data_IF_079382231017
#
_entry.id   IF_079382231017
#
_cell.length_a   1.000
_cell.length_b   1.000
_cell.length_c   1.000
_cell.angle_alpha   90.00
_cell.angle_beta   90.00
_cell.angle_gamma   90.00
#
_symmetry.space_group_name_H-M   'P 1'
#
loop_
_entity.id
_entity.type
_entity.pdbx_description
1 polymer ?
#
# COMPACT_ATOMS: atom_id res chain seq x y z
N UNK A 1 16.81 18.10 1.82
CA UNK A 1 17.03 18.35 3.45
C UNK A 1 16.41 16.76 3.91
N UNK A 2 17.34 16.22 4.60
CA UNK A 2 17.69 15.21 5.59
C UNK A 2 17.35 13.75 5.88
N UNK A 3 16.01 13.35 5.28
CA UNK A 3 15.68 11.98 5.77
C UNK A 3 14.81 11.63 3.94
N UNK A 4 14.76 12.59 3.22
CA UNK A 4 14.38 11.81 1.76
C UNK A 4 13.18 10.10 2.56
N UNK A 5 12.16 10.50 3.54
CA UNK A 5 11.43 9.78 3.63
C UNK A 5 10.04 9.89 3.29
N UNK A 6 9.57 9.19 2.05
CA UNK A 6 8.13 9.02 2.14
C UNK A 6 7.04 8.03 2.96
N UNK A 7 5.93 8.16 2.56
CA UNK A 7 5.36 7.10 3.52
C UNK A 7 3.86 7.04 2.82
N UNK A 8 3.12 5.79 2.60
CA UNK A 8 2.31 5.28 1.88
C UNK A 8 1.18 4.91 3.24
N UNK A 9 -0.08 4.83 2.85
CA UNK A 9 -1.43 4.32 3.72
C UNK A 9 -1.62 3.04 2.92
N UNK A 10 -2.43 2.00 3.15
CA UNK A 10 -3.58 1.54 2.61
C UNK A 10 -4.54 2.26 1.59
N UNK A 11 -4.76 3.30 1.89
CA UNK A 11 -5.91 4.29 1.38
C UNK A 11 -5.48 4.61 0.22
N UNK A 12 -4.41 5.26 0.08
CA UNK A 12 -3.54 5.69 -0.98
C UNK A 12 -3.55 4.82 -2.01
N UNK A 13 -3.42 3.83 -2.14
CA UNK A 13 -3.16 2.51 -3.08
C UNK A 13 -4.34 1.87 -3.38
N UNK A 14 -5.46 1.77 -2.37
CA UNK A 14 -6.97 1.22 -1.89
C UNK A 14 -7.76 1.69 -3.66
N UNK A 15 -7.55 1.11 -4.16
CA UNK A 15 -8.40 1.49 -5.61
C UNK A 15 -9.85 1.49 -5.44
N UNK A 16 -10.76 1.61 -4.01
CA UNK A 16 -12.04 1.42 -3.95
C UNK A 16 -12.70 -0.29 -3.62
N UNK A 17 -11.88 -0.75 -2.84
CA UNK A 17 -11.77 -2.24 -2.62
C UNK A 17 -13.08 -2.39 -1.46
N UNK A 18 -14.49 -2.88 -2.17
CA UNK A 18 -15.97 -3.31 -1.31
C UNK A 18 -16.01 -4.46 -0.99
N UNK A 19 -16.80 -4.57 0.23
CA UNK A 19 -17.34 -6.02 0.42
C UNK A 19 -18.37 -6.06 0.94
N UNK A 20 -19.35 -6.69 0.72
CA UNK A 20 -20.47 -6.62 1.19
C UNK A 20 -20.98 -6.76 2.45
N UNK A 21 -19.88 -7.54 3.07
CA UNK A 21 -19.67 -7.52 4.66
C UNK A 21 -18.94 -6.78 5.06
N UNK A 22 -18.28 -5.85 4.85
CA UNK A 22 -17.32 -5.12 5.18
C UNK A 22 -15.94 -5.35 5.06
N UNK A 23 -15.18 -4.73 5.53
CA UNK A 23 -13.45 -5.01 5.35
C UNK A 23 -13.16 -4.81 6.90
N UNK A 24 -12.46 -6.08 7.25
CA UNK A 24 -12.00 -5.94 8.93
C UNK A 24 -10.42 -5.15 8.72
N UNK A 25 -9.71 -5.29 7.35
CA UNK A 25 -8.37 -5.08 7.90
C UNK A 25 -8.02 -4.48 6.33
N UNK A 26 -7.13 -4.08 6.18
CA UNK A 26 -5.96 -3.46 5.24
C UNK A 26 -4.77 -3.31 5.28
N UNK A 27 -3.52 -4.14 4.57
CA UNK A 27 -2.10 -3.82 4.98
C UNK A 27 -1.50 -3.71 4.03
N UNK A 28 -0.57 -3.74 3.93
CA UNK A 28 0.85 -3.30 3.09
C UNK A 28 2.15 -4.18 3.81
N UNK A 29 2.50 -4.80 2.21
CA UNK A 29 3.90 -5.37 2.68
C UNK A 29 4.96 -4.30 2.54
N UNK A 30 4.75 -3.05 1.88
CA UNK A 30 5.66 -1.77 2.16
C UNK A 30 4.89 -0.65 2.28
N UNK A 31 5.66 0.44 3.20
CA UNK A 31 4.70 1.55 3.37
C UNK A 31 5.77 2.74 3.67
N UNK A 32 6.86 2.99 3.79
CA UNK A 32 8.06 3.53 3.89
C UNK A 32 8.95 3.28 2.91
N UNK A 33 9.09 4.37 2.21
CA UNK A 33 10.39 4.66 1.34
C UNK A 33 11.43 5.94 1.67
N UNK A 34 12.80 5.63 1.43
CA UNK A 34 13.71 6.13 1.50
C UNK A 34 14.63 6.63 0.09
N UNK A 35 15.27 7.35 0.43
CA UNK A 35 16.45 8.06 -1.21
C UNK A 35 17.03 6.07 -1.84
N UNK A 36 16.81 5.03 -0.73
CA UNK A 36 17.64 4.16 -1.81
C UNK A 36 16.33 3.31 -2.66
N UNK A 37 15.38 3.73 -2.27
CA UNK A 37 14.16 3.22 -2.67
C UNK A 37 13.37 4.05 -3.99
N UNK A 38 13.99 4.24 -5.02
CA UNK A 38 13.90 5.73 -5.91
C UNK A 38 14.20 4.96 -6.95
N UNK A 39 12.63 5.47 -7.84
CA UNK A 39 12.25 4.45 -8.80
C UNK A 39 10.88 3.46 -8.46
N UNK A 40 10.63 2.83 -9.45
CA UNK A 40 9.42 1.92 -9.22
C UNK A 40 9.58 1.13 -8.09
N UNK A 41 8.39 1.13 -7.33
CA UNK A 41 8.61 -0.15 -6.27
C UNK A 41 6.79 -0.48 -6.23
N UNK A 42 7.25 -2.61 -6.05
CA UNK A 42 5.97 -2.77 -6.21
C UNK A 42 5.40 -2.80 -4.90
N UNK A 43 4.20 -2.67 -4.22
CA UNK A 43 3.97 -2.33 -3.23
C UNK A 43 2.64 -3.74 -3.46
N UNK A 44 2.36 -4.38 -2.36
CA UNK A 44 1.27 -5.44 -2.21
C UNK A 44 0.28 -5.35 -1.62
N UNK A 45 -1.07 -4.84 -1.12
CA UNK A 45 -2.07 -4.78 -0.65
C UNK A 45 -3.14 -6.12 -0.32
N UNK A 46 -2.85 -6.19 1.07
CA UNK A 46 -3.19 -7.31 1.15
C UNK A 46 -4.76 -6.61 1.73
N UNK A 47 -6.05 -7.46 2.07
CA UNK A 47 -7.35 -6.61 2.31
C UNK A 47 -7.80 -8.46 2.45
N UNK A 48 -8.59 -7.90 4.10
CA UNK A 48 -9.19 -9.06 4.88
C UNK A 48 -10.70 -8.25 5.05
N UNK A 49 -11.31 -9.12 4.84
CA UNK A 49 -12.82 -8.99 5.10
C UNK A 49 -13.35 -9.61 6.26
N UNK A 50 -14.69 -9.36 6.88
CA UNK A 50 -15.02 -9.75 8.25
C UNK A 50 -15.34 -11.14 9.07
N UNK A 51 -15.82 -11.94 7.48
CA UNK A 51 -15.96 -13.36 7.25
C UNK A 51 -14.49 -14.08 7.23
N UNK A 52 -13.16 -13.28 7.35
CA UNK A 52 -11.86 -13.70 7.46
C UNK A 52 -11.33 -13.77 5.24
N UNK A 53 -12.04 -13.75 4.64
CA UNK A 53 -11.81 -13.97 3.37
C UNK A 53 -10.24 -13.14 3.00
N UNK A 54 -9.60 -13.46 2.53
CA UNK A 54 -8.27 -12.89 2.20
C UNK A 54 -8.03 -12.83 0.75
N UNK A 55 -7.77 -11.48 0.28
CA UNK A 55 -7.50 -11.09 -1.29
C UNK A 55 -6.55 -10.04 -1.46
N UNK A 56 -5.85 -10.59 -2.40
CA UNK A 56 -4.67 -9.09 -2.79
C UNK A 56 -4.43 -8.61 -3.88
N UNK A 57 -3.64 -7.41 -4.17
CA UNK A 57 -3.32 -6.87 -5.04
C UNK A 57 -2.11 -6.30 -5.00
N UNK A 58 -1.50 -5.71 -5.88
CA UNK A 58 -0.49 -5.31 -6.58
C UNK A 58 -0.49 -3.71 -7.10
N UNK A 59 0.33 -2.76 -6.31
CA UNK A 59 0.21 -1.49 -6.88
C UNK A 59 1.86 -0.95 -6.79
N UNK A 60 2.38 -0.42 -8.65
CA UNK A 60 3.97 0.31 -8.39
C UNK A 60 3.36 1.88 -8.10
N UNK A 61 4.62 1.82 -7.22
CA UNK A 61 4.58 3.32 -6.10
C UNK A 61 6.45 3.40 -6.60
N UNK A 62 5.99 4.87 -7.57
CA UNK A 62 7.43 5.41 -8.60
C UNK A 62 7.50 6.85 -7.52
N UNK A 63 8.64 6.27 -6.80
CA UNK A 63 9.82 7.27 -5.65
C UNK A 63 10.66 8.40 -6.18
N UNK A 64 10.28 9.59 -6.50
CA UNK A 64 11.00 10.83 -7.28
C UNK A 64 11.77 11.66 -6.22
N UNK A 65 13.33 11.78 -6.61
CA UNK A 65 13.90 13.07 -6.24
C UNK A 65 13.59 14.35 -6.53
N UNK A 66 13.94 14.94 -5.67
CA UNK A 66 13.20 16.68 -6.00
C UNK A 66 14.46 17.23 -5.96
#
# INVERSE_FOLDING_TARGET
DGSGNATITATDIDGGSTDNCGIASRTLDLSSFTCAEVGANTVTLTVTDNEGNVDSATATVTVTET
#
